data_IF_820331820571
#
_entry.id   IF_820331820571
#
_cell.length_a   1.000
_cell.length_b   1.000
_cell.length_c   1.000
_cell.angle_alpha   90.00
_cell.angle_beta   90.00
_cell.angle_gamma   90.00
#
_symmetry.space_group_name_H-M   'P 1'
#
loop_
_entity.id
_entity.type
_entity.pdbx_description
1 polymer ?
#
# COMPACT_ATOMS: atom_id res chain seq x y z
N UNK A 1 9.29 -5.78 14.50
CA UNK A 1 10.00 -7.28 14.38
C UNK A 1 9.37 -7.62 15.96
N UNK A 2 8.83 -9.06 15.97
CA UNK A 2 8.67 -10.19 16.90
C UNK A 2 9.79 -11.03 17.51
N UNK A 3 10.65 -10.61 18.31
CA UNK A 3 11.85 -11.04 18.99
C UNK A 3 11.79 -11.60 20.54
N UNK A 4 11.11 -10.95 21.30
CA UNK A 4 11.13 -11.88 22.54
C UNK A 4 9.45 -12.97 22.68
N UNK A 5 10.34 -13.77 23.63
CA UNK A 5 9.07 -14.80 23.78
C UNK A 5 7.78 -13.72 24.38
N UNK A 6 6.35 -14.56 24.49
CA UNK A 6 4.74 -14.19 24.62
C UNK A 6 4.49 -12.94 24.07
N UNK A 7 5.88 -11.93 22.95
CA UNK A 7 5.22 -11.10 21.89
C UNK A 7 4.13 -11.64 21.31
N UNK A 8 3.10 -10.92 20.71
CA UNK A 8 1.73 -10.72 19.90
C UNK A 8 1.77 -9.83 18.83
N UNK A 9 1.80 -10.15 17.94
CA UNK A 9 1.65 -9.40 16.73
C UNK A 9 0.28 -10.15 15.48
N UNK A 10 -0.78 -8.96 15.49
CA UNK A 10 -1.70 -9.04 14.60
C UNK A 10 -1.48 -8.55 13.46
N UNK A 11 -1.86 -9.17 12.13
CA UNK A 11 -1.42 -8.85 10.99
C UNK A 11 -3.03 -8.95 10.56
N UNK A 12 -3.28 -7.61 9.63
CA UNK A 12 -4.28 -7.28 9.11
C UNK A 12 -4.11 -7.90 7.37
N UNK A 13 -4.68 -8.91 7.12
CA UNK A 13 -4.58 -9.11 5.68
C UNK A 13 -5.91 -8.86 4.94
N UNK A 14 -7.00 -8.98 5.31
CA UNK A 14 -8.19 -8.15 4.72
C UNK A 14 -8.75 -7.17 5.45
N UNK A 15 -8.40 -5.90 5.45
CA UNK A 15 -9.14 -4.92 6.21
C UNK A 15 -10.73 -4.43 5.84
N UNK A 16 -11.06 -5.31 4.92
CA UNK A 16 -12.57 -4.91 4.31
C UNK A 16 -13.45 -6.14 4.92
N UNK A 17 -13.06 -7.18 5.46
CA UNK A 17 -13.79 -7.90 5.84
C UNK A 17 -13.05 -8.60 7.45
N UNK A 18 -12.23 -7.94 8.18
CA UNK A 18 -11.53 -7.53 9.65
C UNK A 18 -11.44 -8.94 9.68
N UNK A 19 -10.25 -9.68 9.00
CA UNK A 19 -9.69 -10.50 8.80
C UNK A 19 -8.23 -10.01 8.93
N UNK A 20 -7.69 -11.12 10.13
CA UNK A 20 -5.93 -11.42 10.90
C UNK A 20 -5.82 -12.36 11.25
N UNK A 21 -4.17 -12.38 11.14
CA UNK A 21 -3.54 -13.71 11.68
C UNK A 21 -2.94 -13.18 12.68
N UNK A 22 -3.19 -14.23 13.87
CA UNK A 22 -2.29 -13.75 15.45
C UNK A 22 -0.87 -14.39 14.87
N UNK A 23 0.06 -13.96 15.56
CA UNK A 23 1.35 -14.29 15.67
C UNK A 23 1.75 -14.12 17.04
N UNK A 24 2.31 -15.24 17.71
CA UNK A 24 2.91 -15.44 19.20
C UNK A 24 3.81 -16.35 19.15
N UNK A 25 5.02 -15.83 19.42
CA UNK A 25 6.76 -15.99 19.60
C UNK A 25 6.55 -16.91 20.45
N UNK A 26 6.41 -18.30 20.58
CA UNK A 26 6.22 -19.67 21.27
C UNK A 26 7.65 -19.75 22.08
N UNK A 27 8.89 -19.96 21.27
CA UNK A 27 10.17 -20.47 21.71
C UNK A 27 11.23 -19.77 21.19
N UNK A 28 11.89 -19.27 21.71
CA UNK A 28 13.05 -18.78 21.12
C UNK A 28 14.58 -19.27 21.72
N UNK A 29 14.96 -19.83 20.92
CA UNK A 29 16.30 -21.14 20.68
C UNK A 29 17.61 -20.26 20.70
N UNK A 30 18.38 -19.88 21.71
CA UNK A 30 19.76 -19.38 21.40
C UNK A 30 20.98 -20.35 21.03
N UNK A 31 21.62 -19.79 19.95
CA UNK A 31 22.74 -20.22 19.04
C UNK A 31 22.01 -21.49 18.22
N UNK A 32 20.92 -21.29 17.21
CA UNK A 32 20.40 -21.80 16.06
C UNK A 32 19.78 -20.49 15.57
N UNK A 33 20.43 -20.68 14.02
CA UNK A 33 20.10 -19.74 12.99
C UNK A 33 19.74 -20.20 11.80
N UNK A 34 18.36 -19.93 11.75
CA UNK A 34 17.61 -19.95 9.92
C UNK A 34 17.99 -18.94 9.14
N UNK A 35 18.90 -19.63 8.11
CA UNK A 35 18.64 -18.63 7.20
C UNK A 35 17.71 -18.29 5.87
N UNK A 36 16.74 -19.35 6.20
CA UNK A 36 15.06 -18.80 5.68
C UNK A 36 14.16 -19.63 6.97
N UNK A 37 13.36 -18.62 6.85
CA UNK A 37 11.60 -19.28 7.34
C UNK A 37 11.59 -20.59 7.14
N UNK A 38 11.13 -21.41 7.67
CA UNK A 38 10.89 -22.75 7.11
C UNK A 38 9.36 -23.19 7.87
N UNK A 39 8.34 -23.77 7.41
CA UNK A 39 7.10 -24.28 7.97
C UNK A 39 7.62 -25.88 8.24
N UNK A 40 7.18 -25.64 9.64
CA UNK A 40 7.59 -26.98 10.67
C UNK A 40 6.11 -27.92 10.50
N UNK A 41 5.45 -26.84 10.49
CA UNK A 41 3.65 -27.39 10.81
C UNK A 41 2.55 -26.90 10.04
N UNK A 42 1.76 -27.32 9.08
CA UNK A 42 0.41 -26.62 8.47
C UNK A 42 -0.56 -27.47 8.72
N UNK A 43 -1.42 -27.35 8.69
CA UNK A 43 -2.95 -27.72 9.64
C UNK A 43 -4.17 -26.89 8.69
N UNK A 44 -4.82 -27.42 7.82
CA UNK A 44 -6.02 -27.15 7.46
C UNK A 44 -6.03 -26.41 5.63
N UNK A 45 -6.54 -26.06 5.00
CA UNK A 45 -6.94 -25.03 3.69
C UNK A 45 -6.96 -23.80 4.12
N UNK A 46 -5.67 -23.08 3.51
CA UNK A 46 -5.96 -21.55 3.57
C UNK A 46 -6.98 -20.95 3.29
N UNK A 47 -7.73 -19.77 3.50
CA UNK A 47 -8.98 -19.45 2.92
C UNK A 47 -8.27 -18.00 1.92
N UNK A 48 -9.10 -18.28 1.31
CA UNK A 48 -9.22 -17.15 -0.03
C UNK A 48 -8.64 -15.88 0.97
N UNK A 49 -7.96 -14.68 -0.17
CA UNK A 49 -7.69 -13.53 0.71
C UNK A 49 -8.61 -12.39 0.17
N UNK A 50 -8.85 -12.31 -0.91
CA UNK A 50 -10.00 -11.74 -1.73
C UNK A 50 -10.58 -12.26 -2.73
N UNK A 51 -12.26 -12.33 -2.42
CA UNK A 51 -12.83 -12.38 -3.43
C UNK A 51 -13.62 -11.88 -4.95
N UNK A 52 -12.93 -12.98 -5.97
CA UNK A 52 -12.87 -12.22 -7.04
C UNK A 52 -11.86 -11.84 -7.59
N UNK A 53 -10.59 -11.87 -7.09
CA UNK A 53 -9.24 -11.60 -7.07
C UNK A 53 -8.81 -12.81 -7.45
N UNK A 54 -8.43 -13.52 -8.83
CA UNK A 54 -7.49 -14.60 -9.45
C UNK A 54 -6.26 -14.51 -9.10
N UNK A 55 -5.61 -14.98 -8.10
CA UNK A 55 -4.05 -15.17 -7.70
C UNK A 55 -3.19 -15.21 -8.61
N UNK A 56 -3.70 -16.06 -9.82
CA UNK A 56 -3.12 -15.96 -11.04
C UNK A 56 -2.64 -14.77 -11.89
N UNK A 57 -1.56 -13.90 -11.88
CA UNK A 57 -1.23 -12.87 -12.90
C UNK A 57 -2.17 -13.07 -13.96
N UNK A 58 -2.02 -14.26 -14.36
CA UNK A 58 -2.60 -13.85 -16.32
C UNK A 58 -4.03 -14.38 -16.40
N UNK A 59 -4.34 -15.07 -15.33
CA UNK A 59 -6.24 -15.15 -15.65
C UNK A 59 -6.60 -13.49 -15.49
N UNK A 60 -6.15 -12.90 -14.40
CA UNK A 60 -6.65 -11.21 -13.94
C UNK A 60 -6.39 -10.27 -15.61
N UNK A 61 -5.32 -10.73 -16.56
CA UNK A 61 -5.50 -10.08 -17.88
C UNK A 61 -6.42 -10.41 -18.91
N UNK A 62 -7.12 -11.93 -18.76
CA UNK A 62 -8.01 -12.55 -19.34
C UNK A 62 -9.56 -12.29 -19.14
N UNK A 63 -10.12 -12.15 -18.11
CA UNK A 63 -11.05 -11.93 -17.28
C UNK A 63 -11.32 -10.24 -17.94
N UNK A 64 -10.37 -9.12 -17.91
CA UNK A 64 -11.06 -8.53 -18.30
C UNK A 64 -11.72 -8.67 -20.04
N UNK A 65 -11.51 -8.81 -20.48
CA UNK A 65 -12.14 -9.40 -21.85
C UNK A 65 -13.38 -9.99 -22.46
N UNK A 66 -14.15 -10.70 -21.92
CA UNK A 66 -15.30 -11.38 -21.97
C UNK A 66 -16.41 -10.79 -20.90
N UNK A 67 -16.43 -9.70 -20.28
CA UNK A 67 -17.80 -8.87 -19.61
C UNK A 67 -17.37 -7.88 -20.56
N UNK A 68 -18.43 -8.38 -21.62
CA UNK A 68 -19.45 -6.94 -21.95
C UNK A 68 -20.07 -6.44 -21.44
N UNK A 69 -20.10 -5.59 -20.94
CA UNK A 69 -20.30 -4.47 -19.67
C UNK A 69 -20.43 -3.19 -19.77
N UNK A 70 -21.25 -2.28 -20.72
CA UNK A 70 -21.18 -1.16 -20.65
C UNK A 70 -20.25 -0.18 -20.19
N UNK A 71 -19.83 1.14 -21.03
CA UNK A 71 -18.80 2.25 -20.80
C UNK A 71 -19.17 2.48 -19.53
N UNK A 72 -19.11 2.47 -18.75
CA UNK A 72 -19.17 3.37 -17.36
C UNK A 72 -18.20 4.31 -17.32
N UNK A 73 -18.70 5.54 -17.50
CA UNK A 73 -18.64 6.94 -17.42
C UNK A 73 -16.91 6.91 -16.80
N UNK A 74 -16.29 7.65 -17.72
CA UNK A 74 -14.96 8.52 -17.61
C UNK A 74 -14.72 9.36 -16.41
N UNK A 75 -15.34 8.60 -14.98
CA UNK A 75 -15.76 9.60 -13.64
C UNK A 75 -14.22 9.97 -13.21
N UNK A 76 -12.95 9.46 -13.93
CA UNK A 76 -12.01 9.79 -13.31
C UNK A 76 -10.89 10.94 -13.94
N UNK A 77 -11.40 11.23 -15.19
CA UNK A 77 -10.76 12.13 -16.14
C UNK A 77 -10.88 13.77 -14.92
N UNK A 78 -12.11 13.57 -13.88
CA UNK A 78 -11.64 15.22 -13.24
C UNK A 78 -10.84 15.47 -12.17
N UNK A 79 -9.36 15.38 -13.31
CA UNK A 79 -8.54 16.23 -12.35
C UNK A 79 -8.59 17.83 -11.62
N UNK A 80 -9.91 18.17 -11.06
CA UNK A 80 -10.27 19.38 -10.74
C UNK A 80 -9.59 19.54 -9.54
N UNK A 81 -9.16 18.48 -8.61
CA UNK A 81 -8.05 18.79 -7.73
C UNK A 81 -6.72 19.24 -8.17
N UNK A 82 -5.96 19.28 -9.12
CA UNK A 82 -5.03 19.43 -9.30
C UNK A 82 -4.35 19.99 -10.98
N UNK A 83 -5.43 20.15 -12.04
CA UNK A 83 -5.68 20.65 -12.96
C UNK A 83 -6.91 21.94 -12.98
N UNK A 84 -7.48 22.55 -11.69
CA UNK A 84 -7.82 23.97 -11.70
C UNK A 84 -7.45 25.10 -11.27
N UNK A 85 -6.32 24.93 -10.71
CA UNK A 85 -5.23 26.30 -10.58
C UNK A 85 -4.97 26.28 -12.05
N UNK A 86 -5.65 27.23 -12.66
CA UNK A 86 -5.05 28.26 -13.47
C UNK A 86 -3.54 29.12 -13.00
N UNK A 87 -2.65 28.34 -13.23
CA UNK A 87 -1.49 29.27 -13.09
C UNK A 87 -1.54 30.57 -13.46
N UNK A 88 -1.80 31.44 -12.48
CA UNK A 88 -1.89 32.95 -12.60
C UNK A 88 -0.90 33.70 -12.52
N UNK A 89 0.30 33.46 -13.51
CA UNK A 89 1.28 34.31 -13.52
C UNK A 89 1.28 35.76 -13.10
N UNK A 90 0.29 36.46 -12.75
CA UNK A 90 0.22 37.93 -12.27
C UNK A 90 0.55 37.19 -11.19
N UNK A 91 0.05 36.04 -10.42
CA UNK A 91 0.14 36.32 -8.83
C UNK A 91 1.56 35.53 -8.46
N UNK A 92 2.64 35.27 -9.76
CA UNK A 92 3.77 35.16 -8.97
C UNK A 92 4.46 37.00 -8.96
N UNK A 93 4.71 36.91 -7.75
CA UNK A 93 5.42 37.98 -6.97
C UNK A 93 6.80 38.01 -7.60
N UNK A 94 7.68 38.15 -8.72
CA UNK A 94 9.09 37.65 -9.12
C UNK A 94 9.91 39.23 -8.35
N UNK A 95 9.60 40.34 -8.11
CA UNK A 95 10.18 41.22 -7.28
C UNK A 95 10.68 40.74 -5.35
N UNK A 96 9.78 40.07 -5.48
CA UNK A 96 10.05 39.48 -4.05
C UNK A 96 10.81 38.58 -4.17
N UNK A 97 11.28 38.29 -4.94
CA UNK A 97 12.37 37.22 -4.76
C UNK A 97 13.91 37.91 -4.96
N UNK A 98 13.90 39.10 -5.43
CA UNK A 98 15.08 39.35 -5.21
C UNK A 98 15.88 39.46 -4.18
N UNK A 99 16.62 38.70 -2.98
CA UNK A 99 17.51 38.69 -2.48
C UNK A 99 18.74 39.84 -2.89
N UNK A 100 18.22 40.95 -2.61
CA UNK A 100 19.66 42.04 -3.02
C UNK A 100 21.09 41.72 -2.46
N UNK A 101 21.61 41.48 -3.09
CA UNK A 101 23.01 41.15 -2.57
C UNK A 101 24.07 42.11 -1.85
N UNK A 102 22.88 42.82 -0.87
CA UNK A 102 23.71 43.49 -0.15
C UNK A 102 22.96 44.18 1.09
N UNK A 103 22.18 43.04 1.72
CA UNK A 103 22.05 43.88 2.96
C UNK A 103 22.47 42.96 4.17
N UNK A 104 23.58 42.53 4.67
CA UNK A 104 23.81 41.57 5.85
C UNK A 104 23.29 42.06 7.14
N UNK A 105 22.30 41.74 7.96
CA UNK A 105 21.81 41.20 9.55
C UNK A 105 20.49 42.42 9.41
N UNK A 106 19.21 41.86 9.07
CA UNK A 106 18.79 42.37 10.38
C UNK A 106 17.83 41.18 11.63
#
# INVERSE_FOLDING_TARGET
MIEDEEQRLEFVFDPFNNRSFYLDVKELIPGEHLDKAEIVRSKGNAPQQIEGMDDDPVTAITAKKNKGVSAADDDYADDAIFGGASFNDDEIDLDGFEISEGAPYA
#
